data_IF_856132137763
#
_entry.id   IF_856132137763
#
_cell.length_a   1.000
_cell.length_b   1.000
_cell.length_c   1.000
_cell.angle_alpha   90.00
_cell.angle_beta   90.00
_cell.angle_gamma   90.00
#
_symmetry.space_group_name_H-M   'P 1'
#
loop_
_entity.id
_entity.type
_entity.pdbx_description
1 polymer ?
#
# COMPACT_ATOMS: atom_id res chain seq x y z
N UNK A 1 2.50 5.61 25.37
CA UNK A 1 2.53 4.98 26.89
C UNK A 1 1.83 5.48 27.21
N UNK A 2 0.87 5.36 28.32
CA UNK A 2 -0.42 5.63 29.01
C UNK A 2 0.15 5.68 30.96
N UNK A 3 1.40 6.20 31.20
CA UNK A 3 1.67 6.68 32.47
C UNK A 3 2.49 4.93 32.88
N UNK A 4 2.34 3.91 32.30
CA UNK A 4 2.75 3.02 32.70
C UNK A 4 4.52 2.68 32.92
N UNK A 5 5.39 4.27 32.89
CA UNK A 5 6.26 4.30 32.63
C UNK A 5 7.14 4.35 34.23
N UNK A 6 8.39 4.43 34.31
CA UNK A 6 9.51 4.79 35.53
C UNK A 6 9.35 6.24 36.19
N UNK A 7 8.21 7.01 35.40
CA UNK A 7 8.48 8.64 35.65
C UNK A 7 6.68 8.84 35.84
N UNK A 8 5.83 7.65 35.31
CA UNK A 8 4.39 7.70 35.94
C UNK A 8 3.78 8.21 34.83
N UNK A 9 4.60 8.95 33.58
CA UNK A 9 3.81 10.11 32.29
C UNK A 9 3.74 9.45 31.32
N UNK A 10 2.33 10.19 31.03
CA UNK A 10 1.65 10.07 30.12
C UNK A 10 2.04 10.74 28.45
N UNK A 11 3.45 10.40 28.19
CA UNK A 11 3.84 11.00 26.59
C UNK A 11 2.95 10.79 25.84
N UNK A 12 2.32 9.50 25.52
CA UNK A 12 1.43 9.42 24.56
C UNK A 12 0.34 10.53 24.30
N UNK A 13 -0.28 11.45 25.18
CA UNK A 13 -1.30 12.09 25.15
C UNK A 13 -1.03 13.73 25.07
N UNK A 14 0.59 13.62 25.58
CA UNK A 14 0.74 15.42 25.71
C UNK A 14 1.02 16.20 24.61
N UNK A 15 0.82 15.79 23.47
CA UNK A 15 0.36 16.34 21.75
C UNK A 15 -0.84 17.02 21.55
N UNK A 16 -1.85 16.24 22.26
CA UNK A 16 -3.37 16.34 22.28
C UNK A 16 -3.61 17.67 22.54
N UNK A 17 -2.86 18.55 23.71
CA UNK A 17 -3.57 19.59 23.78
C UNK A 17 -2.77 21.03 23.29
N UNK A 18 -1.75 20.63 23.08
CA UNK A 18 -0.70 21.61 22.71
C UNK A 18 0.14 20.76 21.99
N UNK A 19 0.78 21.28 20.67
CA UNK A 19 0.06 22.26 20.14
C UNK A 19 -1.67 21.13 19.23
N UNK A 20 -2.04 20.52 19.61
CA UNK A 20 -3.21 19.69 19.61
C UNK A 20 -3.26 19.00 18.06
N UNK A 21 -4.58 17.94 17.83
CA UNK A 21 -4.58 16.99 16.78
C UNK A 21 -4.29 17.50 15.78
N UNK A 22 -4.24 19.29 15.26
CA UNK A 22 -5.06 19.14 14.14
C UNK A 22 -3.57 20.56 14.11
N UNK A 23 -2.27 20.08 13.41
CA UNK A 23 -1.25 20.96 13.27
C UNK A 23 -0.87 21.92 12.01
N UNK A 24 -0.61 22.71 12.25
CA UNK A 24 -0.65 23.88 10.94
C UNK A 24 1.04 23.38 10.08
N UNK A 25 0.35 23.32 8.60
CA UNK A 25 1.27 22.44 7.74
C UNK A 25 1.22 23.38 6.64
N UNK A 26 2.72 24.01 5.87
CA UNK A 26 2.91 24.71 4.77
C UNK A 26 2.16 26.25 5.07
N UNK A 27 0.95 26.21 5.32
CA UNK A 27 0.42 27.24 5.56
C UNK A 27 0.14 27.92 7.34
N UNK A 28 -0.29 29.07 7.79
CA UNK A 28 -1.11 29.47 9.38
C UNK A 28 -2.39 29.14 9.11
N UNK A 29 -3.27 29.43 10.40
CA UNK A 29 -4.57 29.29 10.41
C UNK A 29 -5.41 28.06 10.12
N UNK A 30 -6.51 28.05 9.60
CA UNK A 30 -7.66 26.85 9.46
C UNK A 30 -6.87 26.66 8.04
N UNK A 31 -6.03 27.06 7.39
CA UNK A 31 -6.00 26.44 5.57
C UNK A 31 -4.32 25.77 6.06
N UNK A 32 -4.00 26.27 6.71
CA UNK A 32 -2.41 25.22 7.64
C UNK A 32 -2.89 24.04 8.21
N UNK A 33 -3.96 23.92 9.03
CA UNK A 33 -4.82 22.66 9.43
C UNK A 33 -5.12 21.54 8.49
N UNK A 34 -5.53 22.44 7.41
CA UNK A 34 -6.13 21.46 6.26
C UNK A 34 -5.05 20.38 5.82
N UNK A 35 -3.83 21.49 5.31
CA UNK A 35 -3.03 21.16 4.73
C UNK A 35 -2.16 19.99 5.68
N UNK A 36 -2.28 20.37 6.89
CA UNK A 36 -1.31 19.12 7.66
C UNK A 36 -2.45 18.05 7.70
N UNK A 37 -4.13 18.02 8.13
CA UNK A 37 -5.02 17.08 7.75
C UNK A 37 -4.52 15.97 6.22
N UNK A 38 -4.46 16.59 5.00
CA UNK A 38 -3.93 16.27 3.91
C UNK A 38 -2.51 15.68 3.40
N UNK A 39 -1.35 16.14 4.75
CA UNK A 39 -0.14 15.82 4.58
C UNK A 39 0.45 14.25 5.36
N UNK A 40 -0.89 14.18 6.53
CA UNK A 40 -1.27 12.55 7.26
C UNK A 40 -2.01 11.58 6.26
N UNK A 41 -2.92 12.12 5.91
CA UNK A 41 -3.87 11.22 4.72
C UNK A 41 -2.98 10.65 3.66
N UNK A 42 -1.73 11.48 3.10
CA UNK A 42 -1.28 10.83 2.12
C UNK A 42 -0.34 10.12 2.78
N UNK A 43 0.52 10.31 3.97
CA UNK A 43 0.99 8.93 4.45
C UNK A 43 0.89 8.32 5.15
N UNK A 44 -0.58 8.31 5.62
CA UNK A 44 -1.56 7.29 6.12
C UNK A 44 -1.56 6.31 4.63
N UNK A 45 -2.39 6.59 3.50
CA UNK A 45 -2.60 5.99 2.67
C UNK A 45 -1.44 4.57 1.83
N UNK A 46 0.05 5.21 1.94
CA UNK A 46 1.16 4.27 2.47
C UNK A 46 1.47 3.15 2.92
N UNK A 47 0.14 3.37 3.85
CA UNK A 47 0.63 2.16 5.75
C UNK A 47 -0.53 1.38 5.14
N UNK A 48 -1.72 1.29 4.02
CA UNK A 48 -2.76 0.60 3.86
C UNK A 48 -2.38 -0.47 2.61
N UNK A 49 -1.47 -1.10 2.88
CA UNK A 49 -0.70 -2.11 1.82
C UNK A 49 -0.61 -3.68 2.47
N UNK A 50 -1.16 -4.57 1.65
CA UNK A 50 -1.19 -6.16 2.59
C UNK A 50 -2.05 -7.27 2.02
N UNK A 51 -3.65 -6.46 2.23
CA UNK A 51 -4.51 -7.31 1.66
C UNK A 51 -4.82 -8.11 0.54
N UNK A 52 -3.73 -7.77 -0.19
CA UNK A 52 -3.72 -7.80 -1.87
C UNK A 52 -3.09 -8.95 -1.74
N UNK A 53 -2.14 -9.39 -0.96
CA UNK A 53 -0.94 -10.18 -0.64
C UNK A 53 -1.28 -11.64 -0.78
N UNK A 54 -2.83 -11.83 0.51
CA UNK A 54 -3.46 -12.71 1.01
C UNK A 54 -4.42 -13.91 -0.45
N UNK A 55 -4.88 -12.06 -1.79
CA UNK A 55 -5.17 -12.95 -2.61
C UNK A 55 -3.88 -13.37 -3.68
N UNK A 56 -3.30 -12.98 -3.22
CA UNK A 56 -1.61 -13.51 -4.41
C UNK A 56 -1.61 -15.08 -4.05
N UNK A 57 -1.38 -15.45 -2.76
CA UNK A 57 -1.32 -16.98 -2.12
C UNK A 57 -2.65 -17.50 -1.85
N UNK A 58 -3.62 -17.19 -2.61
CA UNK A 58 -5.10 -17.94 -2.58
C UNK A 58 -4.28 -19.09 -3.42
N UNK A 59 -4.24 -18.90 -4.49
CA UNK A 59 -3.98 -19.71 -6.18
C UNK A 59 -2.91 -20.91 -5.32
N UNK A 60 -1.98 -20.75 -4.32
CA UNK A 60 -1.44 -22.07 -3.39
C UNK A 60 -1.53 -22.53 -2.42
N UNK A 61 -2.77 -22.02 -1.79
CA UNK A 61 -3.56 -22.73 -0.66
C UNK A 61 -3.88 -23.78 -0.58
N UNK A 62 -3.85 -24.83 0.34
CA UNK A 62 -4.28 -25.99 0.32
C UNK A 62 -5.70 -25.89 0.19
N UNK A 63 -6.39 -25.26 0.74
CA UNK A 63 -7.78 -24.93 1.17
C UNK A 63 -8.44 -23.68 1.32
N UNK A 64 -8.18 -22.91 0.21
CA UNK A 64 -8.58 -21.13 0.06
C UNK A 64 -9.74 -20.64 0.57
N UNK A 65 -10.94 -21.95 0.16
CA UNK A 65 -12.11 -20.92 0.51
C UNK A 65 -12.61 -21.02 2.01
N UNK A 66 -11.71 -21.82 3.11
CA UNK A 66 -11.89 -21.53 4.50
C UNK A 66 -10.83 -21.14 5.28
N UNK A 67 -9.68 -21.14 4.66
CA UNK A 67 -8.39 -20.48 5.00
C UNK A 67 -8.29 -18.96 4.75
N UNK A 68 -8.76 -18.77 3.56
CA UNK A 68 -8.53 -17.04 3.21
C UNK A 68 -9.68 -16.71 3.42
N UNK A 69 -11.01 -17.12 3.65
CA UNK A 69 -11.79 -16.31 4.50
C UNK A 69 -11.43 -16.04 6.15
N UNK A 70 -11.06 -17.10 6.87
CA UNK A 70 -10.59 -16.71 7.92
C UNK A 70 -9.79 -15.35 8.12
N UNK A 71 -8.66 -15.62 7.04
CA UNK A 71 -7.71 -14.72 6.79
C UNK A 71 -7.60 -13.03 6.34
N UNK A 72 -9.12 -13.04 5.51
CA UNK A 72 -9.71 -11.62 5.22
C UNK A 72 -10.36 -11.11 6.12
N UNK A 73 -10.99 -11.94 7.53
CA UNK A 73 -11.68 -11.36 7.67
C UNK A 73 -10.75 -11.04 9.09
N UNK A 74 -9.66 -11.03 9.30
CA UNK A 74 -8.34 -10.82 10.31
C UNK A 74 -8.36 -9.81 10.05
N UNK A 75 -7.93 -9.19 8.64
CA UNK A 75 -7.39 -8.09 8.37
C UNK A 75 -7.93 -6.97 9.26
N UNK A 76 -9.61 -6.94 8.70
CA UNK A 76 -10.26 -5.50 8.95
C UNK A 76 -10.15 -5.10 10.54
N UNK A 77 -10.26 -6.41 11.70
CA UNK A 77 -9.74 -6.06 13.01
C UNK A 77 -8.42 -5.56 13.51
N UNK A 78 -7.47 -6.55 12.56
CA UNK A 78 -6.00 -6.25 12.68
C UNK A 78 -5.59 -4.04 12.19
N UNK A 79 -6.63 -4.05 11.14
CA UNK A 79 -6.52 -2.53 11.02
C UNK A 79 -6.95 -1.33 12.30
N UNK A 80 -7.77 -2.20 12.82
CA UNK A 80 -8.91 -1.27 13.34
C UNK A 80 -8.02 -1.13 14.86
N UNK A 81 -7.33 -2.17 15.31
CA UNK A 81 -7.04 -2.55 16.61
C UNK A 81 -5.38 -1.86 16.58
N UNK A 82 -4.66 -2.29 15.53
CA UNK A 82 -3.01 -1.74 15.24
C UNK A 82 -2.87 -0.59 14.56
N UNK A 83 -3.88 -0.41 13.56
CA UNK A 83 -3.51 1.36 13.11
C UNK A 83 -4.24 2.76 13.55
N UNK A 84 -5.32 1.82 14.26
CA UNK A 84 -5.89 3.20 15.23
C UNK A 84 -5.73 2.81 16.13
N UNK A 85 -5.22 2.31 17.48
CA UNK A 85 -4.18 1.55 18.12
C UNK A 85 -3.01 2.75 18.34
N UNK A 86 -2.40 2.38 17.34
CA UNK A 86 -1.05 2.87 17.22
C UNK A 86 -1.27 4.14 16.94
N UNK A 87 -2.20 4.72 15.94
CA UNK A 87 -2.07 6.69 15.66
C UNK A 87 -2.46 7.08 17.06
N UNK A 88 -3.37 6.29 18.19
CA UNK A 88 -3.59 6.86 19.32
C UNK A 88 -2.08 6.88 20.47
N UNK A 89 -1.32 6.00 20.22
CA UNK A 89 0.20 6.05 21.10
C UNK A 89 1.24 7.77 20.89
N UNK A 90 0.84 8.15 19.31
CA UNK A 90 1.49 9.18 19.53
C UNK A 90 2.64 8.94 18.45
N UNK A 91 3.38 9.94 17.91
CA UNK A 91 4.25 9.95 15.94
C UNK A 91 5.11 9.78 16.56
N UNK A 92 6.36 8.95 15.69
CA UNK A 92 7.65 8.72 15.28
C UNK A 92 8.30 7.85 16.67
N UNK A 93 9.02 6.76 15.95
CA UNK A 93 9.82 5.65 16.74
C UNK A 93 9.80 6.14 18.24
N UNK A 94 8.56 6.33 19.06
CA UNK A 94 8.39 7.22 19.86
C UNK A 94 8.93 6.04 21.45
N UNK A 95 8.76 4.68 20.89
CA UNK A 95 9.06 3.72 21.85
C UNK A 95 10.37 3.81 22.09
N UNK A 96 11.29 3.84 21.06
CA UNK A 96 12.78 4.25 20.90
C UNK A 96 13.62 5.27 21.29
N UNK A 97 12.95 6.34 20.89
CA UNK A 97 12.82 7.83 22.10
C UNK A 97 12.65 7.59 22.96
N UNK A 98 11.34 7.24 23.67
CA UNK A 98 10.56 7.86 25.16
C UNK A 98 11.86 6.25 25.73
N UNK A 99 12.00 5.84 25.41
CA UNK A 99 12.85 4.34 26.09
C UNK A 99 14.52 5.12 26.40
N UNK A 100 15.01 5.90 25.47
CA UNK A 100 16.15 6.44 25.65
C UNK A 100 16.04 7.54 26.76
N UNK A 101 14.49 8.15 26.42
CA UNK A 101 15.13 9.38 27.41
C UNK A 101 14.40 9.16 28.92
N UNK A 102 14.07 8.00 29.13
CA UNK A 102 14.10 7.13 30.70
C UNK A 102 15.00 6.05 30.90
N UNK A 103 15.83 6.29 30.31
CA UNK A 103 17.70 5.71 30.43
C UNK A 103 16.97 4.01 30.89
N UNK A 104 16.64 3.58 30.16
CA UNK A 104 16.43 2.00 30.49
C UNK A 104 17.24 1.58 29.08
N UNK A 105 18.09 1.04 30.04
CA UNK A 105 19.31 0.44 28.62
C UNK A 105 18.92 -0.09 27.69
N UNK A 106 18.33 -1.54 28.51
CA UNK A 106 18.17 -2.83 27.03
C UNK A 106 17.17 -2.60 26.09
N UNK A 107 15.67 -1.73 26.62
CA UNK A 107 14.84 -1.96 25.76
C UNK A 107 14.31 -1.34 24.27
N UNK A 108 15.64 -0.25 24.57
CA UNK A 108 15.59 0.40 23.04
C UNK A 108 16.44 -0.69 22.00
N UNK A 109 17.44 -1.85 22.22
CA UNK A 109 18.29 -2.57 21.53
C UNK A 109 17.04 -3.73 21.11
N UNK A 110 16.51 -3.97 22.16
CA UNK A 110 15.04 -5.07 21.98
C UNK A 110 14.28 -4.74 21.20
N UNK A 111 13.49 -3.48 21.32
CA UNK A 111 12.46 -2.96 20.22
C UNK A 111 13.48 -2.51 18.55
N UNK A 112 14.71 -2.33 18.68
CA UNK A 112 15.47 -2.05 17.24
C UNK A 112 15.55 -3.45 17.02
N UNK A 113 15.67 -4.94 17.52
CA UNK A 113 15.83 -5.85 16.72
C UNK A 113 14.31 -6.49 16.52
N UNK A 114 13.66 -6.15 17.50
CA UNK A 114 11.97 -6.39 16.56
C UNK A 114 11.69 -5.64 15.55
N UNK A 115 11.69 -4.92 15.33
CA UNK A 115 11.82 -4.17 14.11
C UNK A 115 12.09 -4.52 13.28
N UNK A 116 13.71 -4.74 13.12
CA UNK A 116 14.69 -5.43 12.26
C UNK A 116 14.06 -6.76 11.49
N UNK A 117 13.47 -7.40 12.31
CA UNK A 117 12.94 -8.91 12.27
C UNK A 117 11.51 -8.33 11.62
N UNK A 118 10.30 -7.68 11.76
CA UNK A 118 9.32 -7.16 11.20
C UNK A 118 9.63 -6.64 9.56
N UNK A 119 10.85 -5.83 9.70
CA UNK A 119 10.90 -5.30 8.46
C UNK A 119 11.63 -6.71 7.05
N UNK A 120 12.64 -7.31 7.64
CA UNK A 120 12.90 -8.23 6.83
C UNK A 120 12.08 -9.36 6.61
N UNK A 121 10.94 -9.18 7.70
CA UNK A 121 10.08 -10.36 7.22
C UNK A 121 9.18 -9.61 5.87
N UNK A 122 8.62 -8.45 6.17
CA UNK A 122 7.85 -7.70 5.50
C UNK A 122 8.77 -7.45 3.75
N UNK A 123 10.31 -7.65 3.96
CA UNK A 123 10.82 -7.45 2.77
C UNK A 123 10.75 -8.65 2.16
N UNK A 124 10.71 -9.95 2.36
CA UNK A 124 10.36 -11.22 2.13
C UNK A 124 8.95 -11.34 1.33
N UNK A 125 8.02 -10.91 1.90
CA UNK A 125 6.61 -11.27 1.56
C UNK A 125 6.82 -9.80 0.32
N UNK A 126 6.65 -8.72 -0.11
CA UNK A 126 7.05 -7.84 -0.81
C UNK A 126 7.95 -8.34 -2.25
N UNK A 127 8.96 -9.72 -1.97
CA UNK A 127 9.86 -9.73 -2.84
C UNK A 127 9.30 -11.21 -3.68
N UNK A 128 8.55 -11.97 -2.97
CA UNK A 128 7.85 -13.16 -3.01
C UNK A 128 6.76 -12.20 -4.13
N UNK A 129 5.67 -11.56 -3.50
CA UNK A 129 4.87 -11.06 -4.32
C UNK A 129 4.71 -10.32 -5.85
N UNK A 130 6.35 -9.50 -5.25
CA UNK A 130 6.76 -9.13 -7.16
C UNK A 130 6.58 -9.74 -8.18
N UNK A 131 7.63 -11.22 -7.71
CA UNK A 131 8.09 -11.85 -7.97
C UNK A 131 7.42 -12.85 -8.92
N UNK A 132 5.87 -13.37 -7.96
CA UNK A 132 4.71 -14.08 -8.61
C UNK A 132 4.39 -13.44 -9.42
N UNK A 133 3.58 -12.01 -9.05
CA UNK A 133 2.77 -11.83 -9.77
C UNK A 133 3.33 -10.82 -11.09
N UNK A 134 4.77 -11.10 -11.34
CA UNK A 134 5.63 -10.64 -12.82
C UNK A 134 5.78 -12.17 -13.48
N UNK A 135 5.87 -13.31 -12.98
CA UNK A 135 5.76 -14.53 -13.42
C UNK A 135 4.29 -14.69 -13.84
N UNK A 136 2.99 -14.48 -13.11
CA UNK A 136 2.36 -14.58 -13.79
C UNK A 136 1.53 -14.05 -15.02
N UNK A 137 2.36 -12.92 -14.95
CA UNK A 137 2.12 -11.49 -16.43
C UNK A 137 2.70 -12.39 -17.54
N UNK A 138 3.88 -13.08 -17.41
CA UNK A 138 4.65 -13.49 -18.30
C UNK A 138 3.97 -14.73 -18.83
N UNK A 139 3.37 -15.37 -17.74
CA UNK A 139 2.55 -16.82 -18.14
C UNK A 139 1.70 -16.31 -19.00
N UNK A 140 0.83 -15.13 -18.71
CA UNK A 140 -0.32 -14.76 -20.01
C UNK A 140 0.04 -14.00 -21.05
N UNK A 141 1.57 -14.11 -21.39
CA UNK A 141 2.07 -13.55 -22.65
C UNK A 141 1.87 -11.83 -22.45
N UNK A 142 1.60 -11.27 -21.22
CA UNK A 142 1.79 -9.59 -21.09
C UNK A 142 3.61 -9.07 -20.71
N UNK A 143 4.19 -10.08 -20.48
CA UNK A 143 5.43 -10.04 -19.98
C UNK A 143 6.68 -11.02 -20.96
N UNK A 144 7.88 -10.67 -21.06
CA UNK A 144 8.94 -11.29 -21.74
C UNK A 144 8.79 -13.12 -21.53
N UNK A 145 8.81 -14.16 -22.11
CA UNK A 145 8.53 -15.17 -21.68
C UNK A 145 9.61 -15.79 -21.64
N UNK A 146 10.87 -15.54 -20.63
CA UNK A 146 11.98 -15.48 -20.66
C UNK A 146 12.09 -15.54 -19.07
N UNK A 147 10.88 -14.57 -18.70
CA UNK A 147 10.80 -14.67 -17.10
C UNK A 147 10.00 -16.04 -16.54
N UNK A 148 9.15 -16.93 -17.59
CA UNK A 148 8.93 -18.09 -17.06
C UNK A 148 9.38 -19.01 -16.18
N UNK A 149 10.97 -19.01 -16.53
CA UNK A 149 11.56 -20.12 -16.14
C UNK A 149 11.99 -20.15 -14.52
N UNK A 150 11.38 -21.32 -14.06
CA UNK A 150 11.77 -21.78 -12.67
C UNK A 150 12.84 -22.33 -12.82
N UNK A 151 13.17 -22.19 -10.97
CA UNK A 151 14.03 -23.22 -10.56
C UNK A 151 13.19 -24.67 -10.46
N UNK A 152 14.51 -26.03 -10.34
CA UNK A 152 13.83 -27.15 -9.44
C UNK A 152 12.14 -27.18 -8.77
N UNK A 153 12.46 -25.84 -7.60
CA UNK A 153 11.82 -25.71 -6.81
C UNK A 153 10.41 -25.05 -6.80
N UNK A 154 10.06 -24.15 -7.96
CA UNK A 154 9.52 -23.97 -9.25
C UNK A 154 9.34 -22.43 -8.34
N UNK A 155 10.83 -21.81 -8.03
CA UNK A 155 11.20 -20.44 -8.08
C UNK A 155 11.28 -19.92 -8.98
N UNK A 156 10.55 -18.71 -9.93
CA UNK A 156 10.92 -18.03 -11.28
C UNK A 156 11.59 -17.04 -10.84
N UNK A 157 13.37 -17.65 -11.18
CA UNK A 157 14.01 -17.17 -11.08
C UNK A 157 14.40 -15.57 -11.33
N UNK A 158 14.47 -15.57 -12.97
CA UNK A 158 14.23 -14.36 -13.62
C UNK A 158 13.41 -13.12 -13.09
N UNK A 159 12.14 -13.36 -12.83
CA UNK A 159 11.28 -12.40 -11.89
C UNK A 159 11.85 -12.26 -10.48
N UNK A 160 12.83 -12.96 -9.60
CA UNK A 160 13.31 -12.83 -8.31
C UNK A 160 14.38 -11.92 -8.73
N UNK A 161 15.07 -11.82 -9.91
CA UNK A 161 16.51 -11.12 -9.93
C UNK A 161 15.90 -9.66 -10.28
N UNK A 162 15.02 -9.69 -10.95
CA UNK A 162 14.51 -8.30 -11.51
C UNK A 162 13.64 -7.34 -10.24
N UNK A 163 12.92 -8.05 -9.43
CA UNK A 163 12.68 -7.52 -8.18
C UNK A 163 14.07 -7.24 -7.11
N UNK A 164 14.80 -7.85 -7.15
CA UNK A 164 16.00 -7.74 -6.61
C UNK A 164 17.15 -6.81 -6.73
N UNK A 165 16.69 -5.93 -8.18
CA UNK A 165 17.37 -4.96 -8.78
C UNK A 165 16.84 -3.27 -8.39
N UNK A 166 15.77 -3.73 -8.36
CA UNK A 166 14.89 -3.19 -7.86
C UNK A 166 14.66 -2.49 -6.35
N UNK A 167 14.63 -3.89 -5.08
CA UNK A 167 15.64 -3.85 -4.15
C UNK A 167 17.20 -3.00 -3.77
N UNK A 168 17.67 -2.78 -4.22
CA UNK A 168 19.47 -2.33 -4.75
C UNK A 168 19.14 -0.76 -4.82
N UNK A 169 18.12 -0.37 -5.49
CA UNK A 169 17.76 1.09 -5.74
C UNK A 169 17.69 1.50 -4.21
N UNK A 170 17.62 0.75 -3.43
CA UNK A 170 17.41 1.38 -1.64
C UNK A 170 18.51 1.85 -1.08
N UNK A 171 19.68 1.25 -1.43
CA UNK A 171 21.34 1.70 -1.36
C UNK A 171 21.99 2.85 -1.85
N UNK A 172 20.92 3.85 -2.45
CA UNK A 172 20.64 4.95 -2.72
C UNK A 172 20.83 5.55 -1.50
N UNK A 173 19.94 5.29 -1.11
CA UNK A 173 20.06 6.38 0.34
C UNK A 173 21.29 6.50 1.42
N UNK A 174 22.28 5.60 0.55
CA UNK A 174 23.62 5.73 1.31
C UNK A 174 24.33 6.83 1.63
N UNK A 175 23.98 7.36 0.57
CA UNK A 175 24.86 8.85 -0.27
C UNK A 175 24.55 9.83 0.80
N UNK A 176 25.12 10.78 0.44
CA UNK A 176 25.03 12.61 1.04
C UNK A 176 23.89 13.49 0.48
N UNK A 177 23.07 12.33 0.17
CA UNK A 177 20.79 13.26 -0.15
C UNK A 177 20.46 12.09 0.44
N UNK A 178 20.64 10.96 1.05
CA UNK A 178 19.84 10.36 1.67
C UNK A 178 18.18 10.68 1.48
N UNK A 179 17.47 11.66 2.12
CA UNK A 179 16.36 11.88 2.80
C UNK A 179 15.62 12.39 1.43
N UNK A 180 16.08 12.87 0.79
CA UNK A 180 15.67 12.92 -0.69
C UNK A 180 15.06 11.91 -1.68
N UNK A 181 16.21 10.94 -1.75
CA UNK A 181 16.16 9.66 -2.68
C UNK A 181 14.72 8.98 -1.92
N UNK A 182 15.00 8.91 -0.58
CA UNK A 182 14.02 8.15 0.26
C UNK A 182 12.38 8.57 -0.11
N UNK A 183 12.13 10.09 0.14
CA UNK A 183 11.14 10.78 -0.05
C UNK A 183 10.92 10.34 -2.00
N UNK A 184 11.53 10.51 -2.76
CA UNK A 184 10.88 9.93 -4.28
C UNK A 184 10.65 8.25 -4.09
N UNK A 185 11.53 7.40 -3.06
CA UNK A 185 10.72 6.21 -3.40
C UNK A 185 9.40 6.26 -2.80
N UNK A 186 9.15 6.65 -1.88
CA UNK A 186 8.36 6.82 -1.02
C UNK A 186 7.28 7.16 -1.85
N UNK A 187 7.35 8.22 -2.38
CA UNK A 187 6.16 8.66 -3.26
C UNK A 187 5.87 7.71 -4.45
N UNK A 188 6.75 6.97 -5.10
CA UNK A 188 6.55 6.46 -6.29
C UNK A 188 5.43 5.03 -5.68
N UNK A 189 6.27 4.24 -4.51
CA UNK A 189 5.57 3.61 -3.99
C UNK A 189 4.18 4.19 -3.76
N UNK A 190 3.48 4.96 -3.12
CA UNK A 190 2.19 5.31 -2.85
C UNK A 190 1.57 5.78 -3.87
N UNK A 191 1.56 6.11 -4.97
CA UNK A 191 1.15 6.06 -6.02
C UNK A 191 0.82 4.82 -6.84
N UNK A 192 1.84 4.09 -6.86
CA UNK A 192 1.46 2.43 -7.32
C UNK A 192 0.61 1.82 -6.08
N UNK A 193 0.61 2.06 -5.02
CA UNK A 193 -0.23 1.45 -4.15
C UNK A 193 -2.02 1.64 -4.74
N UNK A 194 -2.09 3.05 -5.13
CA UNK A 194 -3.02 3.95 -4.61
C UNK A 194 -3.84 3.30 -6.36
N UNK A 195 -3.00 3.39 -7.68
CA UNK A 195 -3.04 2.77 -8.96
C UNK A 195 -3.70 1.46 -8.66
N UNK A 196 -2.94 0.74 -7.78
CA UNK A 196 -2.97 -0.49 -7.48
C UNK A 196 -4.56 -0.99 -7.06
N UNK A 197 -5.03 -0.65 -5.67
CA UNK A 197 -6.65 -0.17 -5.43
C UNK A 197 -7.28 0.32 -6.39
N UNK A 198 -7.37 1.16 -7.01
CA UNK A 198 -8.06 1.72 -8.54
C UNK A 198 -8.36 0.75 -9.18
N UNK A 199 -7.40 0.24 -9.73
CA UNK A 199 -7.85 -1.32 -10.82
C UNK A 199 -8.28 -1.73 -10.07
N UNK A 200 -7.78 -2.87 -8.80
CA UNK A 200 -8.74 -3.73 -7.62
C UNK A 200 -10.43 -3.16 -7.99
N UNK A 201 -10.53 -1.90 -7.38
CA UNK A 201 -12.14 -1.53 -7.77
C UNK A 201 -12.68 -1.77 -8.86
N UNK A 202 -12.00 -1.47 -9.97
CA UNK A 202 -12.44 -1.34 -11.28
C UNK A 202 -12.73 -2.91 -11.55
N UNK A 203 -11.94 -3.64 -11.47
CA UNK A 203 -11.89 -5.20 -11.88
C UNK A 203 -13.39 -5.62 -11.01
N UNK A 204 -13.36 -5.44 -9.90
CA UNK A 204 -14.72 -5.85 -9.11
C UNK A 204 -15.85 -5.51 -9.13
N UNK A 205 -15.99 -4.17 -10.04
CA UNK A 205 -17.14 -3.56 -10.74
C UNK A 205 -17.01 -4.28 -11.82
N UNK A 206 -16.49 -4.56 -12.59
CA UNK A 206 -16.64 -5.57 -13.87
C UNK A 206 -16.73 -6.70 -13.46
N UNK A 207 -16.66 -8.04 -12.58
CA UNK A 207 -16.95 -8.87 -11.86
C UNK A 207 -18.33 -9.20 -11.38
N UNK A 208 -18.43 -7.52 -10.59
CA UNK A 208 -20.10 -7.72 -10.38
C UNK A 208 -21.10 -7.35 -11.24
N UNK A 209 -20.80 -6.72 -12.65
CA UNK A 209 -21.39 -6.88 -13.66
C UNK A 209 -21.85 -7.82 -14.41
N UNK A 210 -20.75 -9.08 -14.62
CA UNK A 210 -20.45 -9.99 -15.51
C UNK A 210 -21.53 -11.21 -14.30
N UNK A 211 -21.14 -11.18 -13.11
CA UNK A 211 -21.90 -12.15 -12.13
C UNK A 211 -23.70 -11.73 -12.51
N UNK A 212 -24.03 -10.44 -12.61
CA UNK A 212 -25.49 -9.86 -13.14
C UNK A 212 -26.10 -10.32 -14.39
N UNK A 213 -25.14 -10.66 -15.19
CA UNK A 213 -25.07 -10.71 -16.72
C UNK A 213 -25.47 -12.07 -16.60
N UNK A 214 -24.69 -13.26 -15.89
CA UNK A 214 -25.01 -14.30 -16.37
C UNK A 214 -25.87 -14.83 -15.16
N UNK A 215 -26.46 -14.17 -14.66
CA UNK A 215 -27.42 -14.50 -13.58
C UNK A 215 -26.87 -15.38 -12.34
N UNK A 216 -25.86 -15.41 -12.12
CA UNK A 216 -24.92 -15.96 -10.57
C UNK A 216 -25.27 -15.45 -9.46
N UNK A 217 -25.92 -16.09 -8.69
CA UNK A 217 -26.06 -15.57 -7.28
C UNK A 217 -24.88 -15.39 -6.32
N UNK A 218 -24.57 -14.15 -5.66
CA UNK A 218 -23.80 -13.83 -4.63
C UNK A 218 -23.83 -14.69 -3.56
N UNK A 219 -25.04 -15.42 -3.17
CA UNK A 219 -24.64 -16.03 -1.93
C UNK A 219 -23.70 -17.22 -2.05
N UNK A 220 -23.41 -17.90 -3.72
CA UNK A 220 -22.70 -19.03 -3.58
C UNK A 220 -21.20 -18.90 -3.91
N UNK A 221 -20.87 -17.49 -3.76
CA UNK A 221 -19.16 -17.06 -3.60
C UNK A 221 -19.17 -17.30 -1.67
N UNK A 222 -17.83 -17.89 -1.60
CA UNK A 222 -17.14 -18.36 -0.91
C UNK A 222 -16.77 -17.20 0.38
N UNK A 223 -16.80 -15.81 -0.01
CA UNK A 223 -16.92 -14.69 1.03
C UNK A 223 -17.43 -13.76 0.01
N UNK A 224 -18.65 -12.85 0.70
CA UNK A 224 -18.79 -11.88 0.43
C UNK A 224 -18.40 -10.77 1.15
N UNK A 225 -18.26 -9.41 0.55
CA UNK A 225 -18.11 -8.19 1.35
C UNK A 225 -19.33 -7.61 1.49
N UNK A 226 -19.89 -6.80 2.13
CA UNK A 226 -20.89 -6.31 2.92
C UNK A 226 -21.03 -4.51 2.24
N UNK A 227 -21.61 -4.24 1.82
CA UNK A 227 -22.58 -2.98 1.59
C UNK A 227 -21.78 -3.13 -0.26
N UNK A 228 -21.41 -3.68 -0.98
CA UNK A 228 -21.48 -4.23 -2.20
C UNK A 228 -21.92 -4.12 -3.53
N UNK A 229 -22.31 -3.36 -4.49
CA UNK A 229 -21.13 -2.91 -4.97
C UNK A 229 -20.82 -1.43 -4.51
N UNK A 230 -21.65 -0.66 -3.79
CA UNK A 230 -22.00 0.41 -3.26
C UNK A 230 -20.62 1.19 -2.92
N UNK A 231 -20.19 0.33 -1.77
CA UNK A 231 -18.98 0.59 -0.74
C UNK A 231 -17.42 0.38 -1.87
N UNK A 232 -17.82 -0.40 -3.10
CA UNK A 232 -16.47 -0.15 -3.98
C UNK A 232 -16.70 0.90 -4.70
N UNK A 233 -17.60 1.69 -5.29
CA UNK A 233 -18.07 2.71 -5.91
C UNK A 233 -17.09 4.21 -4.72
N UNK A 234 -17.61 4.33 -3.75
CA UNK A 234 -17.47 4.98 -2.79
C UNK A 234 -15.82 4.91 -2.38
N UNK A 235 -15.58 4.13 -2.49
CA UNK A 235 -13.88 3.45 -2.05
C UNK A 235 -13.32 4.11 -3.87
N UNK A 236 -13.71 3.33 -4.87
CA UNK A 236 -13.35 3.78 -6.01
C UNK A 236 -12.92 5.50 -6.56
N UNK A 237 -14.16 6.46 -5.85
CA UNK A 237 -14.06 7.44 -6.05
C UNK A 237 -12.94 8.46 -5.22
N UNK A 238 -12.58 7.91 -3.72
CA UNK A 238 -12.07 8.00 -3.13
C UNK A 238 -10.78 8.21 -3.24
N UNK A 239 -10.62 7.01 -3.74
CA UNK A 239 -8.59 6.84 -3.93
C UNK A 239 -8.80 7.05 -4.98
N UNK A 240 -9.57 7.82 -6.59
CA UNK A 240 -9.28 8.64 -7.51
C UNK A 240 -8.97 9.79 -7.09
N UNK A 241 -9.80 10.27 -6.37
CA UNK A 241 -9.57 11.94 -5.17
C UNK A 241 -8.39 12.11 -4.63
N UNK A 242 -7.94 11.12 -3.86
CA UNK A 242 -6.20 11.03 -3.54
C UNK A 242 -5.05 11.15 -4.38
N UNK A 243 -5.61 10.42 -5.40
CA UNK A 243 -4.24 9.61 -6.82
C UNK A 243 -4.33 11.34 -7.21
N UNK A 244 -5.12 12.03 -7.29
CA UNK A 244 -5.04 13.23 -8.31
C UNK A 244 -4.72 14.49 -7.05
N UNK A 245 -4.83 14.16 -6.07
CA UNK A 245 -4.56 15.49 -4.95
C UNK A 245 -3.33 14.83 -4.29
N UNK A 246 -2.97 13.81 -4.76
CA UNK A 246 -1.64 13.23 -3.60
C UNK A 246 -0.39 14.22 -3.68
N UNK A 247 -0.03 14.98 -4.85
CA UNK A 247 0.99 15.72 -4.84
C UNK A 247 0.52 17.13 -4.55
N UNK A 248 -0.64 17.73 -4.27
CA UNK A 248 -1.37 19.19 -4.56
C UNK A 248 -0.09 20.07 -3.74
N UNK A 249 0.59 19.48 -2.87
CA UNK A 249 1.44 20.54 -2.16
C UNK A 249 2.56 21.30 -3.13
N UNK A 250 3.16 20.64 -4.21
CA UNK A 250 3.93 21.13 -5.13
C UNK A 250 3.20 22.47 -6.26
N UNK A 251 1.66 22.29 -6.35
CA UNK A 251 0.92 23.61 -7.22
C UNK A 251 0.62 24.27 -5.94
N UNK A 252 1.41 24.72 -5.06
CA UNK A 252 1.41 26.13 -4.18
C UNK A 252 2.41 26.89 -4.76
N UNK A 253 2.40 28.20 -4.55
CA UNK A 253 3.18 29.11 -4.60
C UNK A 253 4.23 28.78 -4.38
N UNK A 254 5.45 28.98 -4.84
CA UNK A 254 7.01 28.96 -4.75
C UNK A 254 7.43 27.00 -3.80
N UNK A 255 6.67 26.56 -4.33
CA UNK A 255 6.98 24.77 -4.15
C UNK A 255 7.23 24.16 -5.25
N UNK A 256 7.79 24.93 -6.74
CA UNK A 256 7.69 24.22 -7.47
C UNK A 256 9.15 23.54 -7.56
N UNK A 257 8.68 22.06 -7.34
CA UNK A 257 9.84 20.65 -7.83
C UNK A 257 9.93 19.76 -8.83
N UNK A 258 10.58 20.02 -9.66
CA UNK A 258 10.13 18.86 -11.00
C UNK A 258 10.78 17.64 -10.20
N UNK A 259 11.14 17.22 -9.71
CA UNK A 259 11.44 15.88 -9.20
C UNK A 259 10.29 15.95 -8.35
N UNK A 260 9.70 16.52 -7.13
CA UNK A 260 8.93 15.70 -6.75
C UNK A 260 7.82 16.08 -7.02
N UNK A 261 7.18 16.54 -8.60
CA UNK A 261 5.96 16.25 -9.47
C UNK A 261 6.21 14.90 -10.12
N UNK A 262 7.52 14.76 -10.72
CA UNK A 262 7.72 13.55 -11.56
C UNK A 262 7.33 12.20 -10.57
N UNK A 263 8.11 12.26 -9.05
CA UNK A 263 7.74 11.54 -8.37
C UNK A 263 6.62 11.07 -7.62
N UNK A 264 5.63 12.19 -7.80
CA UNK A 264 4.03 11.61 -7.41
C UNK A 264 3.44 11.26 -8.30
N UNK A 265 3.46 11.72 -9.41
CA UNK A 265 2.57 11.30 -10.75
C UNK A 265 3.03 10.63 -11.42
N UNK A 266 4.26 9.92 -11.23
CA UNK A 266 4.77 8.83 -12.24
C UNK A 266 3.80 7.76 -12.65
N UNK A 267 3.69 7.38 -11.44
CA UNK A 267 2.86 5.56 -11.26
C UNK A 267 1.35 6.04 -12.26
N UNK A 268 0.54 7.11 -11.58
CA UNK A 268 -0.67 7.44 -12.41
C UNK A 268 -0.55 7.59 -13.89
N UNK A 269 0.54 7.96 -14.46
CA UNK A 269 1.06 8.67 -15.91
C UNK A 269 1.13 7.09 -16.30
N UNK A 270 1.80 6.06 -15.76
CA UNK A 270 2.88 5.13 -16.28
C UNK A 270 1.39 4.01 -16.40
N UNK A 271 0.63 3.67 -15.16
CA UNK A 271 -0.53 3.39 -15.78
C UNK A 271 -1.12 3.08 -16.89
N UNK A 272 -1.72 4.66 -17.45
CA UNK A 272 -2.41 4.99 -18.19
C UNK A 272 -1.83 4.72 -19.48
N UNK A 273 -0.72 4.82 -19.62
CA UNK A 273 0.69 4.57 -20.43
C UNK A 273 0.31 3.14 -21.14
N UNK A 274 0.57 2.09 -20.00
CA UNK A 274 0.68 0.84 -20.13
C UNK A 274 -0.35 0.42 -20.42
N UNK A 275 -1.83 0.67 -19.94
CA UNK A 275 -2.91 0.43 -19.76
C UNK A 275 -3.73 0.41 -21.62
N UNK A 276 -3.13 1.86 -21.84
CA UNK A 276 -3.37 2.31 -23.12
C UNK A 276 -2.31 1.94 -24.42
N UNK A 277 -1.15 1.87 -23.84
CA UNK A 277 -0.51 1.18 -25.07
C UNK A 277 -0.53 -0.21 -25.17
N UNK A 278 -0.67 -1.03 -24.33
CA UNK A 278 -0.85 -3.10 -24.38
C UNK A 278 -2.60 -2.12 -25.35
N UNK A 279 -3.47 -1.87 -25.08
CA UNK A 279 -4.71 -1.29 -25.73
C UNK A 279 -4.63 -1.31 -27.22
N UNK A 280 -3.95 -0.34 -27.70
CA UNK A 280 -3.77 0.16 -29.05
C UNK A 280 -2.41 -0.88 -29.95
N UNK A 281 -0.97 -1.26 -28.74
CA UNK A 281 -0.25 -2.21 -29.55
C UNK A 281 -0.98 -3.72 -29.87
N UNK A 282 -2.14 -3.93 -29.36
CA UNK A 282 -2.42 -5.86 -29.13
C UNK A 282 -3.64 -5.58 -29.61
N UNK A 283 -4.37 -4.42 -29.71
CA UNK A 283 -5.69 -4.12 -30.60
C UNK A 283 -6.82 -5.08 -29.45
N UNK A 284 -6.70 -5.37 -28.27
CA UNK A 284 -7.68 -6.19 -27.38
C UNK A 284 -8.58 -5.51 -26.80
N UNK A 285 -10.00 -5.73 -27.32
CA UNK A 285 -11.39 -5.46 -26.32
C UNK A 285 -11.58 -5.49 -25.01
N UNK A 286 -12.39 -5.03 -24.17
CA UNK A 286 -13.01 -5.26 -22.79
C UNK A 286 -13.45 -6.86 -23.37
N UNK A 287 -13.82 -7.49 -22.69
CA UNK A 287 -14.90 -8.35 -21.84
C UNK A 287 -15.90 -7.97 -21.81
N UNK A 288 -17.04 -8.73 -22.66
CA UNK A 288 -18.17 -8.51 -22.32
C UNK A 288 -18.84 -9.23 -20.71
N UNK A 289 -19.82 -8.70 -19.94
CA UNK A 289 -20.09 -9.72 -19.05
C UNK A 289 -20.48 -10.88 -19.60
N UNK A 290 -21.26 -11.08 -20.56
CA UNK A 290 -21.80 -12.30 -20.43
C UNK A 290 -20.82 -13.62 -20.98
N UNK A 291 -19.83 -12.75 -21.33
CA UNK A 291 -18.81 -13.94 -21.65
C UNK A 291 -17.12 -13.92 -21.00
N UNK A 292 -17.71 -13.43 -19.64
CA UNK A 292 -16.32 -13.35 -18.57
C UNK A 292 -16.55 -14.75 -17.55
N UNK A 293 -15.65 -15.24 -17.97
CA UNK A 293 -14.87 -16.38 -17.18
C UNK A 293 -15.07 -16.06 -15.25
N UNK A 294 -16.17 -16.50 -15.24
CA UNK A 294 -16.41 -16.21 -13.27
C UNK A 294 -16.38 -17.83 -12.67
N UNK A 295 -15.35 -18.88 -13.44
CA UNK A 295 -14.54 -19.81 -12.76
C UNK A 295 -13.21 -20.45 -13.57
#
# INVERSE_FOLDING_TARGET
MVGGNPRHDAYGFRNWSKPGPFVEYIDKGDLGRFHGFLATLWQAAFTIVGPEYLATVAGEEQRPRTTMKAAFKSVYWRFGIFFIGGALTGAASPFVIAMKNMNVGLLPHLVNALLLTSIYSAGNAYIYCSSRSLYGLALNVHAPKFLTKCTKQVVPIYCLFVALVFACLSFLKLGSGSVKVLTWLTNLITGGTLVTYIVICVNYLFFYRALKAQNFNRSDLPYRGYLQPYGTWVALVWLMAVEIFYGYAILLRDRWDIGILFSNYTMGFLAICLLCGWKILKRTKFVKPEHADLV
#
